data_IF_511996903283
#
_entry.id   IF_511996903283
#
_cell.length_a   1.000
_cell.length_b   1.000
_cell.length_c   1.000
_cell.angle_alpha   90.00
_cell.angle_beta   90.00
_cell.angle_gamma   90.00
#
_symmetry.space_group_name_H-M   'P 1'
#
loop_
_entity.id
_entity.type
_entity.pdbx_description
1 polymer ?
#
# COMPACT_ATOMS: atom_id res chain seq x y z
N UNK A 1 6.68 15.54 8.43
CA UNK A 1 5.79 14.27 7.68
C UNK A 1 5.44 15.68 6.71
N UNK A 2 5.51 14.95 5.37
CA UNK A 2 5.35 15.78 4.15
C UNK A 2 3.54 15.98 4.01
N UNK A 3 3.45 17.41 3.75
CA UNK A 3 2.51 17.88 3.02
C UNK A 3 1.34 16.86 2.32
N UNK A 4 1.71 16.75 1.34
CA UNK A 4 0.96 15.57 0.13
C UNK A 4 1.13 14.32 1.10
N UNK A 5 1.44 13.83 2.07
CA UNK A 5 1.62 12.62 2.72
C UNK A 5 0.02 12.65 3.96
N UNK A 6 -0.10 13.80 4.29
CA UNK A 6 -1.20 13.98 5.28
C UNK A 6 -2.57 14.47 4.23
N UNK A 7 -2.22 14.85 3.42
CA UNK A 7 -3.74 15.18 2.77
C UNK A 7 -3.98 13.65 1.68
N UNK A 8 -3.20 13.02 1.60
CA UNK A 8 -3.18 11.31 0.55
C UNK A 8 -4.14 11.25 1.93
N UNK A 9 -3.73 10.76 3.38
CA UNK A 9 -4.34 10.53 4.44
C UNK A 9 -6.01 10.83 4.30
N UNK A 10 -6.13 12.09 4.70
CA UNK A 10 -7.20 12.65 4.40
C UNK A 10 -8.15 11.79 3.64
N UNK A 11 -7.83 11.93 2.33
CA UNK A 11 -8.85 11.51 1.10
C UNK A 11 -9.18 9.95 1.73
N UNK A 12 -8.20 9.34 2.14
CA UNK A 12 -8.43 8.03 2.25
C UNK A 12 -9.16 7.58 3.69
N UNK A 13 -9.51 8.76 4.40
CA UNK A 13 -9.97 8.28 5.53
C UNK A 13 -11.83 8.79 5.06
N UNK A 14 -11.37 10.07 4.17
CA UNK A 14 -13.12 10.53 3.72
C UNK A 14 -13.40 9.25 2.84
N UNK A 15 -12.75 8.63 2.23
CA UNK A 15 -13.34 7.48 1.73
C UNK A 15 -13.64 5.68 2.42
N UNK A 16 -13.24 6.23 4.16
CA UNK A 16 -13.83 5.22 5.02
C UNK A 16 -11.86 4.31 4.63
N UNK A 17 -11.17 4.29 4.65
CA UNK A 17 -10.15 3.43 3.85
C UNK A 17 -9.38 3.64 5.02
N UNK A 18 -9.57 3.52 6.08
CA UNK A 18 -9.20 3.56 8.17
C UNK A 18 -7.37 2.56 8.20
N UNK A 19 -7.16 1.72 7.34
CA UNK A 19 -6.45 0.34 7.57
C UNK A 19 -5.36 1.13 6.83
N UNK A 20 -4.99 2.27 6.34
CA UNK A 20 -3.95 3.12 5.87
C UNK A 20 -3.34 4.08 6.94
N UNK A 21 -2.03 3.90 7.21
CA UNK A 21 -1.36 4.80 8.10
C UNK A 21 0.12 5.40 7.56
N UNK A 22 0.40 6.25 8.60
CA UNK A 22 1.83 6.64 7.83
C UNK A 22 2.67 6.46 8.81
N UNK A 23 3.80 5.72 7.98
CA UNK A 23 5.33 6.08 8.56
C UNK A 23 6.16 7.05 8.38
N UNK A 24 6.60 7.79 9.47
CA UNK A 24 7.85 8.88 8.87
C UNK A 24 9.25 8.23 8.74
N UNK A 25 10.20 8.27 7.83
CA UNK A 25 11.47 7.88 7.53
C UNK A 25 12.49 8.93 7.38
N UNK A 26 13.94 8.47 8.82
CA UNK A 26 14.89 10.07 8.31
C UNK A 26 14.54 9.79 6.84
N UNK A 27 15.01 11.47 6.44
CA UNK A 27 15.11 11.68 5.45
C UNK A 27 14.03 12.72 4.67
N UNK A 28 12.75 13.17 5.31
CA UNK A 28 11.94 13.73 4.62
C UNK A 28 11.03 12.76 3.78
N UNK A 29 11.00 11.24 3.61
CA UNK A 29 10.55 10.23 3.21
C UNK A 29 9.32 9.63 4.17
N UNK A 30 7.50 9.91 3.69
CA UNK A 30 6.78 9.28 4.59
C UNK A 30 6.41 8.09 3.90
N UNK A 31 6.11 7.22 4.60
CA UNK A 31 5.99 5.86 4.36
C UNK A 31 4.24 5.87 4.39
N UNK A 32 3.13 5.22 3.45
CA UNK A 32 2.08 4.89 3.57
C UNK A 32 1.98 3.33 3.17
N UNK A 33 1.20 3.04 4.85
CA UNK A 33 1.40 1.41 5.02
C UNK A 33 0.06 1.18 5.11
N UNK A 34 -0.53 -0.63 4.67
CA UNK A 34 -1.61 -0.87 5.24
C UNK A 34 -1.60 -1.77 6.30
N UNK A 35 -2.36 -1.33 6.74
CA UNK A 35 -2.47 -2.70 8.35
C UNK A 35 -1.16 -2.73 8.86
N UNK A 36 -0.65 -1.37 9.30
CA UNK A 36 0.42 -1.07 9.80
C UNK A 36 1.88 -1.83 9.24
N UNK A 37 1.67 -2.79 8.38
CA UNK A 37 2.72 -3.83 8.22
C UNK A 37 3.49 -3.75 6.73
N UNK A 38 1.98 -3.30 5.91
CA UNK A 38 2.76 -3.63 4.25
C UNK A 38 2.99 -2.64 3.56
N UNK A 39 4.20 -2.24 3.11
CA UNK A 39 4.35 -0.71 2.80
C UNK A 39 3.40 -0.73 1.31
N UNK A 40 3.14 0.63 0.77
CA UNK A 40 1.95 0.72 -0.24
C UNK A 40 3.14 1.65 -0.87
N UNK A 41 3.42 2.55 -0.92
CA UNK A 41 4.31 3.45 -1.07
C UNK A 41 5.12 4.61 -0.29
N UNK A 42 6.20 4.63 -1.01
CA UNK A 42 6.81 5.65 -0.70
C UNK A 42 6.66 7.44 -0.84
N UNK A 43 6.15 8.19 -0.17
CA UNK A 43 5.99 9.71 -0.58
C UNK A 43 7.39 10.36 -0.36
N UNK A 44 7.59 11.60 -1.01
CA UNK A 44 8.37 12.44 -1.22
C UNK A 44 8.18 13.62 -0.70
N UNK A 45 8.85 15.04 -0.11
CA UNK A 45 8.13 15.78 0.25
C UNK A 45 7.83 16.71 -0.90
N UNK A 46 8.62 16.66 -2.30
CA UNK A 46 8.32 17.28 -3.62
C UNK A 46 7.27 16.54 -4.25
N UNK A 47 6.76 15.40 -4.02
CA UNK A 47 5.52 14.87 -5.04
C UNK A 47 4.60 15.73 -5.30
N UNK A 48 3.83 15.28 -6.03
CA UNK A 48 2.33 15.87 -6.71
C UNK A 48 1.29 14.83 -6.49
N UNK A 49 0.32 15.33 -5.43
CA UNK A 49 -0.73 14.39 -5.14
C UNK A 49 -1.32 13.53 -6.10
N UNK A 50 -1.19 13.95 -7.70
CA UNK A 50 -1.97 12.81 -8.45
C UNK A 50 -1.03 11.94 -8.44
N UNK A 51 0.11 12.28 -8.45
CA UNK A 51 0.87 11.58 -8.56
C UNK A 51 1.22 9.86 -7.92
N UNK A 52 1.04 10.36 -6.61
CA UNK A 52 1.10 9.50 -5.23
C UNK A 52 -0.23 8.70 -5.55
N UNK A 53 -1.07 9.13 -6.10
CA UNK A 53 -2.79 8.31 -6.22
C UNK A 53 -2.66 7.26 -7.22
N UNK A 54 -2.22 7.64 -8.18
CA UNK A 54 -2.09 6.86 -9.37
C UNK A 54 -1.26 5.84 -8.47
N UNK A 55 0.05 6.02 -8.21
CA UNK A 55 0.85 4.83 -7.94
C UNK A 55 0.11 3.64 -6.74
N UNK A 56 -0.73 4.57 -5.78
CA UNK A 56 -1.35 3.81 -5.03
C UNK A 56 -1.91 2.77 -5.39
N UNK A 57 -2.83 3.22 -6.45
CA UNK A 57 -3.43 2.58 -7.64
C UNK A 57 -2.66 1.79 -8.46
N UNK A 58 -1.50 1.97 -9.24
CA UNK A 58 -0.90 0.95 -9.44
C UNK A 58 -0.74 -0.58 -8.60
N UNK A 59 0.03 -0.09 -7.27
CA UNK A 59 0.93 -0.67 -6.29
C UNK A 59 -0.28 -1.67 -5.63
N UNK A 60 -1.59 -1.12 -5.27
CA UNK A 60 -2.66 -1.75 -5.23
C UNK A 60 -2.75 -3.08 -6.05
N UNK A 61 -2.79 -2.78 -7.72
CA UNK A 61 -3.53 -3.36 -8.50
C UNK A 61 -2.26 -4.81 -8.38
N UNK A 62 -0.77 -4.61 -7.97
CA UNK A 62 0.22 -5.34 -8.16
C UNK A 62 -0.10 -6.65 -6.99
N UNK A 63 -0.07 -5.87 -5.83
CA UNK A 63 -0.63 -6.44 -4.58
C UNK A 63 -1.62 -7.57 -4.76
N UNK A 64 -2.45 -6.97 -5.34
CA UNK A 64 -3.83 -8.15 -5.25
C UNK A 64 -3.11 -9.58 -7.10
N UNK A 65 -2.74 -9.05 -7.71
CA UNK A 65 -1.87 -9.84 -8.51
C UNK A 65 -1.30 -10.77 -8.18
N UNK A 66 -0.32 -10.49 -7.02
CA UNK A 66 0.70 -11.09 -6.71
C UNK A 66 -0.16 -12.18 -5.55
N UNK A 67 -1.04 -11.49 -5.05
CA UNK A 67 -2.06 -12.21 -3.93
C UNK A 67 -2.55 -13.47 -4.50
N UNK A 68 -3.29 -12.67 -5.54
CA UNK A 68 -4.13 -14.24 -6.45
C UNK A 68 -3.46 -15.33 -6.71
N UNK A 69 -2.02 -14.69 -7.18
CA UNK A 69 -1.17 -16.19 -7.55
C UNK A 69 -0.28 -16.49 -6.76
N UNK A 70 -0.15 -15.96 -5.30
CA UNK A 70 0.19 -17.18 -4.53
C UNK A 70 -1.03 -18.31 -3.95
N UNK A 71 -2.08 -17.32 -3.69
CA UNK A 71 -3.53 -18.51 -3.30
C UNK A 71 -3.59 -19.50 -4.10
N UNK A 72 -3.34 -19.54 -5.66
CA UNK A 72 -3.47 -20.47 -6.46
C UNK A 72 -2.39 -21.82 -6.18
N UNK A 73 -0.73 -20.89 -5.48
CA UNK A 73 0.32 -21.72 -5.60
C UNK A 73 0.20 -22.68 -4.34
N UNK A 74 -0.58 -21.72 -2.91
CA UNK A 74 -0.46 -22.09 -2.09
C UNK A 74 -1.33 -23.57 -1.36
N UNK A 75 -3.19 -23.09 -2.42
CA UNK A 75 -3.96 -24.34 -2.67
C UNK A 75 -3.39 -25.26 -3.74
N UNK A 76 -2.50 -25.59 -4.40
CA UNK A 76 -1.81 -26.38 -5.50
C UNK A 76 -0.79 -27.14 -4.46
N UNK A 77 -0.09 -26.58 -3.42
CA UNK A 77 0.39 -27.50 -2.81
C UNK A 77 -0.39 -28.01 -1.33
N UNK A 78 -1.33 -27.52 -0.64
CA UNK A 78 -1.85 -28.04 0.21
C UNK A 78 -2.60 -29.32 -0.70
N UNK A 79 -3.25 -29.40 -1.60
CA UNK A 79 -3.81 -30.54 -2.61
C UNK A 79 -2.73 -31.26 -2.69
N UNK A 80 -1.42 -31.67 -2.88
CA UNK A 80 -0.23 -32.08 -3.39
C UNK A 80 0.48 -33.02 -1.36
N UNK A 81 0.08 -31.94 -0.21
CA UNK A 81 0.36 -32.64 0.38
C UNK A 81 -0.70 -33.39 1.31
N UNK A 82 -1.97 -33.30 1.31
CA UNK A 82 -2.83 -34.27 1.69
C UNK A 82 -3.12 -36.02 1.19
N UNK A 83 -2.22 -35.68 0.19
CA UNK A 83 -2.00 -37.18 -0.80
C UNK A 83 -0.95 -38.29 -0.11
#
# INVERSE_FOLDING_TARGET
MAEVALEILQILEELELHQFTLRERPGGQTDLMLNDNLLITSINDDEEKSSVLERIISESVTIREILDEAEDKIEDYVLKVDK
#
